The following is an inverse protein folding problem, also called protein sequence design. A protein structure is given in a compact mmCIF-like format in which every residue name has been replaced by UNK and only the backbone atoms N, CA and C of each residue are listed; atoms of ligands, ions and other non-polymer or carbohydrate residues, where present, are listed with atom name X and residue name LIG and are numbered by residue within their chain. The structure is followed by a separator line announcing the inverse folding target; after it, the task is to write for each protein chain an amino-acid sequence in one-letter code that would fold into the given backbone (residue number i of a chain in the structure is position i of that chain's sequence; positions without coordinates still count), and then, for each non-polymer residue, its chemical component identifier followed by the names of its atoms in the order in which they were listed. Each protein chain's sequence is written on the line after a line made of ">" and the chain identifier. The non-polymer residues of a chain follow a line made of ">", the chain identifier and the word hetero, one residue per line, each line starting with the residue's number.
data_IF_573899711732
#
_entry.id   IF_573899711732
#
_cell.length_a   1.000
_cell.length_b   1.000
_cell.length_c   1.000
_cell.angle_alpha   90.00
_cell.angle_beta   90.00
_cell.angle_gamma   90.00
#
_symmetry.space_group_name_H-M   'P 1'
#
loop_
_entity.id
_entity.type
_entity.pdbx_description
1 polymer ?
#
# COMPACT_ATOMS: atom_id res chain seq x y z
N UNK A 1 -4.61 -9.08 7.37
CA UNK A 1 -3.58 -8.47 8.03
C UNK A 1 -3.46 -7.73 9.50
N UNK A 2 -2.32 -8.93 9.81
CA UNK A 2 -2.76 -9.30 11.59
C UNK A 2 -1.63 -8.15 12.39
N UNK A 3 -1.62 -7.07 11.86
CA UNK A 3 -0.69 -5.94 12.67
C UNK A 3 -1.91 -5.35 13.65
N UNK A 4 -2.78 -5.05 12.73
CA UNK A 4 -3.95 -4.21 13.72
C UNK A 4 -4.18 -4.78 14.31
N UNK A 5 -4.86 -6.52 14.31
CA UNK A 5 -5.90 -7.50 15.17
C UNK A 5 -4.89 -8.03 16.15
N UNK A 6 -3.56 -7.80 16.09
CA UNK A 6 -2.60 -8.11 16.79
C UNK A 6 -2.46 -7.41 18.57
N UNK A 7 -3.08 -6.16 18.40
CA UNK A 7 -2.97 -5.62 19.83
C UNK A 7 -4.48 -6.03 20.06
N UNK A 8 -4.05 -6.07 21.70
CA UNK A 8 -5.16 -6.96 22.55
C UNK A 8 -6.26 -5.43 22.87
N UNK A 9 -7.69 -6.10 22.15
CA UNK A 9 -8.69 -5.07 22.49
C UNK A 9 -8.71 -4.28 21.37
N UNK A 10 -8.31 -4.58 20.31
CA UNK A 10 -8.09 -3.62 19.15
C UNK A 10 -8.97 -4.54 18.15
N UNK A 11 -9.74 -3.93 17.08
CA UNK A 11 -10.59 -4.35 16.38
C UNK A 11 -10.63 -3.47 15.32
N UNK A 12 -10.54 -3.64 13.71
CA UNK A 12 -10.20 -2.80 12.88
C UNK A 12 -12.06 -2.11 12.58
N UNK A 13 -12.51 -1.12 12.49
CA UNK A 13 -14.09 -1.18 11.93
C UNK A 13 -14.30 -1.17 10.91
N UNK A 14 -15.60 -1.57 10.66
CA UNK A 14 -16.25 -2.36 9.39
C UNK A 14 -16.31 -1.02 8.71
N UNK A 15 -15.39 -1.16 7.17
CA UNK A 15 -15.04 -0.05 6.31
C UNK A 15 -14.36 0.86 6.48
N UNK A 16 -13.32 0.65 7.54
CA UNK A 16 -12.39 1.63 8.22
C UNK A 16 -10.88 1.67 7.55
N UNK A 17 -10.59 3.02 6.77
CA UNK A 17 -9.18 2.63 6.19
C UNK A 17 -8.10 2.16 7.67
N UNK A 18 -7.12 1.47 6.64
CA UNK A 18 -6.08 0.46 7.57
C UNK A 18 -5.45 1.54 8.52
N UNK A 19 -4.76 3.31 7.62
CA UNK A 19 -4.49 3.70 7.89
C UNK A 19 -4.93 4.94 8.94
N UNK A 20 -6.44 4.88 9.06
CA UNK A 20 -7.31 5.51 10.29
C UNK A 20 -7.26 4.58 11.38
N UNK A 21 -7.60 3.05 11.16
CA UNK A 21 -7.41 2.20 12.18
C UNK A 21 -5.73 2.75 12.81
N UNK A 22 -5.00 2.76 11.91
CA UNK A 22 -3.77 3.09 13.27
C UNK A 22 -3.63 4.27 14.22
N UNK A 23 -4.07 5.14 13.17
CA UNK A 23 -3.96 6.64 14.08
C UNK A 23 -4.99 6.35 15.51
N UNK A 24 -6.14 5.52 14.76
CA UNK A 24 -7.44 5.32 16.24
C UNK A 24 -6.26 4.37 17.32
N UNK A 25 -5.40 3.49 17.03
CA UNK A 25 -4.90 2.24 17.59
C UNK A 25 -3.83 3.60 18.44
N UNK A 26 -3.06 3.81 17.83
CA UNK A 26 -2.13 5.15 18.56
C UNK A 26 -2.52 5.97 19.27
N UNK A 27 -3.95 6.20 19.06
CA UNK A 27 -4.72 7.20 20.17
C UNK A 27 -5.16 6.61 21.46
N UNK A 28 -5.50 5.06 21.38
CA UNK A 28 -6.16 4.25 22.03
C UNK A 28 -4.34 4.25 22.97
N UNK A 29 -3.50 3.54 22.36
CA UNK A 29 -2.33 3.12 23.28
C UNK A 29 -1.60 4.41 23.91
N UNK A 30 -1.90 5.57 23.72
CA UNK A 30 -0.97 6.83 24.55
C UNK A 30 0.02 6.88 23.48
N UNK A 31 0.01 6.42 22.51
CA UNK A 31 2.07 6.75 21.83
C UNK A 31 2.40 8.07 21.61
N UNK A 32 3.72 8.13 22.30
CA UNK A 32 4.46 9.47 21.82
C UNK A 32 4.69 9.58 20.13
N UNK A 33 5.05 10.44 19.29
CA UNK A 33 5.40 10.62 18.42
C UNK A 33 6.23 10.07 17.81
N UNK A 34 7.85 9.56 18.51
CA UNK A 34 8.68 9.03 18.49
C UNK A 34 7.94 7.46 18.45
N UNK A 35 7.29 6.93 19.13
CA UNK A 35 6.73 5.59 19.22
C UNK A 35 5.66 5.42 18.11
N UNK A 36 5.20 6.09 17.74
CA UNK A 36 4.26 6.43 15.85
C UNK A 36 4.90 6.33 15.63
N UNK A 37 6.13 7.03 15.22
CA UNK A 37 7.41 7.16 14.01
C UNK A 37 7.71 5.23 14.63
N UNK A 38 8.28 4.93 14.75
CA UNK A 38 8.19 3.35 15.03
C UNK A 38 7.19 2.36 14.82
N UNK A 39 5.69 2.62 15.10
CA UNK A 39 5.17 1.25 14.93
C UNK A 39 4.33 1.77 13.82
N UNK A 40 4.90 2.95 13.00
CA UNK A 40 4.49 3.19 11.79
C UNK A 40 4.82 2.24 10.52
N UNK A 41 6.91 2.25 10.85
CA UNK A 41 7.29 1.39 10.15
C UNK A 41 6.87 -0.35 10.47
N UNK A 42 6.63 -0.63 11.26
CA UNK A 42 6.67 -2.17 11.63
C UNK A 42 5.10 -2.33 11.16
N UNK A 43 4.11 -1.13 10.86
CA UNK A 43 2.96 -1.25 10.25
C UNK A 43 2.98 -1.92 8.76
N UNK A 44 3.98 -0.19 7.91
CA UNK A 44 4.09 -0.87 6.42
C UNK A 44 4.80 -1.73 6.14
N UNK A 45 5.72 -2.46 6.97
CA UNK A 45 6.42 -3.47 6.81
C UNK A 45 5.42 -4.60 6.95
N UNK A 46 4.46 -4.74 7.37
CA UNK A 46 3.21 -5.73 7.53
C UNK A 46 2.15 -6.18 6.33
N UNK A 47 1.97 -4.19 6.05
CA UNK A 47 1.24 -4.15 4.69
C UNK A 47 2.37 -4.64 3.54
N UNK A 48 3.54 -4.36 3.23
CA UNK A 48 4.03 -5.18 2.34
C UNK A 48 4.50 -6.52 2.07
N UNK A 49 4.57 -7.36 3.67
CA UNK A 49 4.28 -8.39 3.66
C UNK A 49 3.26 -8.86 3.07
N UNK A 50 2.46 -8.57 3.34
CA UNK A 50 0.69 -9.10 2.98
C UNK A 50 0.57 -8.80 1.66
N UNK A 51 0.99 -7.62 1.01
CA UNK A 51 0.90 -7.79 -0.26
C UNK A 51 1.54 -8.61 -0.84
N UNK A 52 3.42 -8.52 -0.85
CA UNK A 52 4.27 -9.49 -1.12
C UNK A 52 3.27 -10.73 -1.46
N UNK A 53 2.87 -11.39 -0.18
CA UNK A 53 2.31 -12.62 -0.08
C UNK A 53 0.89 -12.33 -1.29
N UNK A 54 0.15 -11.51 -1.45
CA UNK A 54 -0.79 -12.12 -2.03
C UNK A 54 -0.25 -11.20 -3.95
N UNK A 55 0.62 -10.50 -4.25
CA UNK A 55 1.45 -10.41 -5.81
C UNK A 55 2.98 -11.22 -6.02
N UNK A 56 2.39 -12.79 -5.33
CA UNK A 56 3.24 -13.30 -5.64
C UNK A 56 3.28 -13.98 -6.99
N UNK A 57 2.16 -14.56 -7.71
CA UNK A 57 2.24 -15.33 -8.84
C UNK A 57 1.47 -14.52 -9.63
N UNK A 58 1.68 -14.81 -10.99
CA UNK A 58 1.10 -14.36 -12.66
C UNK A 58 -0.30 -13.93 -12.22
N UNK A 59 -0.94 -14.71 -11.73
CA UNK A 59 -2.43 -14.64 -11.83
C UNK A 59 -2.86 -13.12 -10.88
N UNK A 60 -2.39 -12.82 -9.81
CA UNK A 60 -2.60 -12.00 -8.90
C UNK A 60 -1.95 -11.02 -9.85
N UNK A 61 -0.89 -10.90 -10.21
CA UNK A 61 -0.34 -10.08 -10.90
C UNK A 61 -1.11 -9.26 -12.19
N UNK A 62 -2.21 -10.06 -13.02
CA UNK A 62 -2.98 -10.13 -13.95
C UNK A 62 -4.06 -9.62 -13.40
N UNK A 63 -4.52 -9.88 -12.11
CA UNK A 63 -5.45 -9.61 -12.29
C UNK A 63 -5.75 -7.67 -11.31
N UNK A 64 -4.51 -7.64 -10.73
CA UNK A 64 -4.26 -6.38 -10.35
C UNK A 64 -3.93 -5.26 -11.61
N UNK A 65 -3.56 -5.91 -12.87
CA UNK A 65 -3.50 -5.19 -14.11
C UNK A 65 -4.77 -5.14 -14.63
N UNK A 66 -5.86 -5.90 -14.44
CA UNK A 66 -7.20 -5.82 -15.16
C UNK A 66 -7.87 -4.92 -14.56
N UNK A 67 -7.80 -5.00 -12.83
CA UNK A 67 -8.34 -3.88 -12.23
C UNK A 67 -8.02 -2.45 -12.19
N UNK A 68 -6.34 -2.37 -12.86
CA UNK A 68 -6.20 -0.77 -12.55
C UNK A 68 -6.55 -0.38 -14.80
N UNK A 69 -5.89 -1.08 -15.48
CA UNK A 69 -5.88 -0.65 -17.02
C UNK A 69 -6.72 -1.42 -17.98
N UNK A 70 -7.61 -2.65 -17.32
CA UNK A 70 -8.68 -3.40 -17.97
C UNK A 70 -7.59 -4.21 -19.36
N UNK A 71 -6.23 -4.75 -18.61
CA UNK A 71 -5.41 -5.36 -19.35
C UNK A 71 -5.13 -6.49 -18.81
N UNK A 72 -4.55 -7.69 -19.48
CA UNK A 72 -4.50 -9.38 -18.55
C UNK A 72 -3.07 -9.71 -19.53
N UNK A 73 -2.20 -9.26 -19.37
CA UNK A 73 -1.03 -9.99 -19.78
C UNK A 73 -0.56 -11.05 -19.37
N UNK A 74 0.22 -11.75 -20.54
CA UNK A 74 0.80 -13.09 -20.34
C UNK A 74 1.66 -13.68 -18.99
N UNK A 75 2.52 -12.89 -18.98
CA UNK A 75 3.61 -12.72 -18.01
C UNK A 75 3.96 -11.89 -17.04
N UNK A 76 4.25 -12.19 -15.83
CA UNK A 76 4.72 -11.10 -15.08
C UNK A 76 5.97 -10.07 -15.48
N UNK A 77 6.66 -10.22 -16.18
CA UNK A 77 7.49 -9.30 -16.90
C UNK A 77 6.47 -8.23 -17.39
N UNK A 78 5.69 -8.62 -18.66
CA UNK A 78 4.40 -7.84 -19.02
C UNK A 78 3.66 -7.30 -18.09
N UNK A 79 3.26 -7.58 -17.37
CA UNK A 79 2.20 -6.98 -16.29
C UNK A 79 3.19 -5.83 -15.05
N UNK A 80 4.70 -5.84 -15.08
CA UNK A 80 5.77 -4.83 -14.13
C UNK A 80 5.45 -4.03 -15.36
N UNK A 81 5.91 -3.74 -16.38
CA UNK A 81 5.83 -2.99 -17.99
C UNK A 81 4.94 -2.28 -17.76
N UNK A 82 3.31 -2.59 -17.63
CA UNK A 82 2.41 -2.29 -17.46
C UNK A 82 2.41 -1.27 -16.14
N UNK A 83 2.81 -1.97 -14.96
CA UNK A 83 2.40 -0.90 -13.71
C UNK A 83 3.20 0.05 -13.79
N UNK A 84 4.46 -0.02 -14.49
CA UNK A 84 5.53 1.18 -14.45
C UNK A 84 5.15 1.89 -15.29
N UNK A 85 3.58 1.87 -15.92
CA UNK A 85 3.41 3.12 -17.05
C UNK A 85 2.90 4.61 -16.28
N UNK A 86 2.09 3.92 -15.18
CA UNK A 86 1.26 4.76 -14.54
C UNK A 86 1.73 4.87 -13.23
N UNK A 87 1.14 5.90 -12.34
CA UNK A 87 1.37 6.22 -11.33
C UNK A 87 0.29 5.81 -10.31
N UNK A 88 0.90 4.72 -9.27
CA UNK A 88 -0.11 4.12 -8.18
C UNK A 88 -0.08 4.19 -6.84
N UNK A 89 -0.42 4.27 -5.92
CA UNK A 89 -0.45 4.59 -4.28
C UNK A 89 -1.05 3.21 -3.87
N UNK A 90 0.45 2.90 -2.93
CA UNK A 90 0.35 2.00 -2.22
C UNK A 90 -0.69 1.72 -1.23
N UNK A 91 -1.63 2.43 -0.33
CA UNK A 91 -2.46 2.68 -0.66
C UNK A 91 -4.14 2.50 -1.22
N UNK A 92 -3.99 2.86 -2.22
CA UNK A 92 -4.92 2.36 -3.41
C UNK A 92 -5.44 0.94 -3.43
N UNK A 93 -3.74 0.44 -3.59
CA UNK A 93 -3.88 -1.18 -3.78
C UNK A 93 -4.56 -1.95 -2.43
N UNK A 94 -4.07 -1.49 -1.38
CA UNK A 94 -4.54 -2.02 0.03
C UNK A 94 -5.89 -1.78 0.36
N UNK A 95 -6.67 -0.45 0.05
CA UNK A 95 -7.57 -0.38 0.07
C UNK A 95 -8.50 -0.66 -0.83
N UNK A 96 -8.10 -1.67 -1.89
CA UNK A 96 -8.83 -1.85 -3.06
C UNK A 96 -9.98 -0.95 -3.94
N UNK A 97 -9.38 0.07 -3.99
CA UNK A 97 -9.98 1.45 -4.89
C UNK A 97 -8.92 1.55 -6.35
N UNK A 98 -8.23 0.72 -6.64
CA UNK A 98 -7.62 0.71 -7.92
C UNK A 98 -7.68 2.04 -8.59
N UNK A 99 -7.25 2.49 -8.26
CA UNK A 99 -6.83 4.38 -9.48
C UNK A 99 -5.48 4.04 -9.92
N UNK A 100 -5.27 4.72 -11.16
CA UNK A 100 -3.61 5.11 -11.52
C UNK A 100 -4.14 6.90 -11.78
N UNK A 101 -2.87 7.80 -11.66
CA UNK A 101 -2.23 8.84 -12.03
C UNK A 101 -1.78 9.06 -13.85
N UNK A 102 -2.03 9.65 -14.56
CA UNK A 102 -1.47 9.70 -15.76
C UNK A 102 -0.07 10.79 -15.21
N UNK A 103 0.07 11.59 -14.29
CA UNK A 103 0.90 12.56 -14.03
C UNK A 103 1.15 12.67 -12.49
N UNK A 104 2.80 12.89 -12.71
CA UNK A 104 3.44 12.69 -11.03
C UNK A 104 2.86 13.96 -10.16
N UNK A 105 2.43 15.24 -11.05
CA UNK A 105 2.39 15.96 -9.69
C UNK A 105 0.65 15.82 -9.20
N UNK A 106 -0.27 15.28 -9.82
CA UNK A 106 -1.05 14.62 -9.31
C UNK A 106 -1.62 13.76 -8.54
N UNK A 107 -0.11 12.73 -8.51
CA UNK A 107 0.30 11.46 -8.06
C UNK A 107 0.23 12.34 -6.78
N UNK A 108 1.18 13.18 -6.99
CA UNK A 108 1.75 13.81 -5.44
C UNK A 108 1.41 14.39 -4.76
N UNK A 109 0.37 15.27 -5.68
CA UNK A 109 -0.23 15.99 -4.68
C UNK A 109 -1.61 14.85 -4.11
N UNK A 110 -2.07 13.94 -4.33
CA UNK A 110 -2.70 12.84 -4.26
C UNK A 110 -2.58 12.21 -2.74
N UNK A 111 -0.79 11.98 -2.74
CA UNK A 111 -0.12 11.07 -1.54
C UNK A 111 -0.07 11.59 -0.84
N UNK A 112 0.60 13.27 -1.04
CA UNK A 112 0.97 14.09 0.48
C UNK A 112 -0.34 14.43 1.50
N UNK A 113 -1.63 14.36 0.88
CA UNK A 113 -2.61 14.30 1.39
C UNK A 113 -2.79 13.00 2.36
N UNK A 114 -1.73 12.59 3.70
CA UNK A 114 -1.69 11.41 4.29
C UNK A 114 -1.64 10.61 4.08
N UNK A 115 -1.34 10.38 2.49
CA UNK A 115 -1.10 8.72 1.98
C UNK A 115 0.71 8.33 1.58
N UNK A 116 1.37 9.03 2.51
CA UNK A 116 2.46 8.99 2.25
C UNK A 116 2.73 7.35 2.96
N UNK A 117 3.77 6.66 2.29
CA UNK A 117 4.05 4.84 3.13
C UNK A 117 5.77 5.45 3.11
N UNK A 118 6.20 4.69 3.68
CA UNK A 118 7.63 4.44 4.40
C UNK A 118 8.53 4.34 2.98
N UNK A 119 9.79 4.99 2.70
CA UNK A 119 10.40 4.93 1.33
C UNK A 119 10.98 3.41 1.53
N UNK A 120 11.93 2.80 2.84
CA UNK A 120 12.87 2.17 2.88
C UNK A 120 11.76 0.56 2.62
N UNK A 121 10.58 0.67 3.21
CA UNK A 121 9.40 -0.68 3.37
C UNK A 121 9.06 -0.89 2.10
N UNK A 122 9.44 0.37 1.22
CA UNK A 122 8.00 0.26 0.17
C UNK A 122 9.47 -0.35 -0.94
N UNK A 123 10.55 -0.26 -0.87
CA UNK A 123 11.89 -0.74 -1.61
C UNK A 123 11.38 -2.41 -1.75
N UNK A 124 11.47 -3.18 -0.48
CA UNK A 124 11.01 -4.49 -0.42
C UNK A 124 9.57 -4.89 -1.07
N UNK A 125 8.52 -4.12 -1.24
CA UNK A 125 8.05 -4.59 -2.19
C UNK A 125 8.27 -5.15 -3.68
N UNK A 126 7.67 -6.42 -3.91
CA UNK A 126 7.83 -7.16 -5.22
C UNK A 126 7.09 -6.38 -6.19
N UNK A 127 6.22 -5.21 -5.96
CA UNK A 127 6.10 -4.65 -6.95
C UNK A 127 6.45 -3.14 -6.93
N UNK A 128 7.71 -3.25 -6.63
CA UNK A 128 9.15 -2.09 -6.67
C UNK A 128 8.78 -0.92 -8.04
N UNK A 129 7.98 -1.29 -8.57
CA UNK A 129 7.09 -0.29 -9.80
C UNK A 129 6.09 0.91 -9.14
N UNK A 130 6.17 0.65 -7.95
CA UNK A 130 5.30 1.79 -7.37
C UNK A 130 5.94 2.42 -6.65
N UNK A 131 7.37 2.55 -6.71
CA UNK A 131 8.59 2.82 -5.63
C UNK A 131 9.40 3.81 -6.46
N UNK A 132 9.18 3.77 -7.86
CA UNK A 132 9.98 5.19 -8.49
C UNK A 132 9.78 6.34 -8.56
N UNK A 133 8.31 6.53 -7.93
CA UNK A 133 7.55 7.73 -8.07
C UNK A 133 7.22 8.77 -6.72
N UNK A 134 7.81 7.90 -5.30
CA UNK A 134 7.39 8.55 -4.08
C UNK A 134 8.59 9.74 -3.42
N UNK A 135 9.30 9.80 -4.14
CA UNK A 135 10.65 10.53 -4.50
C UNK A 135 10.83 11.53 -5.07
#
# INVERSE_FOLDING_TARGET
>A
MDYLTGHSGFTLRRGEHLRNGFKRLAKAEGWSDAQRAEERKQFHRAVVQDLNQQYSKLDHYQELCQKLFDETPATVTQCKKLLTTKYVNIWDIVEEKYRYFDDFKTFRNYTKKGRLFDRQEAKALLLNVFLERMF
#
